data_IF_361217395453
#
_entry.id   IF_361217395453
#
_cell.length_a   1.000
_cell.length_b   1.000
_cell.length_c   1.000
_cell.angle_alpha   90.00
_cell.angle_beta   90.00
_cell.angle_gamma   90.00
#
_symmetry.space_group_name_H-M   'P 1'
#
loop_
_entity.id
_entity.type
_entity.pdbx_description
1 polymer ?
#
# COMPACT_ATOMS: atom_id res chain seq x y z
N UNK A 1 -31.44 7.18 7.31
CA UNK A 1 -30.09 7.04 6.89
C UNK A 1 -29.99 8.46 7.05
N UNK A 2 -29.21 9.67 7.80
CA UNK A 2 -28.60 10.74 7.51
C UNK A 2 -27.23 10.62 6.99
N UNK A 3 -26.00 10.73 5.82
CA UNK A 3 -25.14 11.04 5.44
C UNK A 3 -24.96 12.78 6.55
N UNK A 4 -24.32 12.63 7.38
CA UNK A 4 -23.26 13.97 7.72
C UNK A 4 -22.25 13.91 7.12
N UNK A 5 -22.24 14.78 6.05
CA UNK A 5 -21.30 15.16 5.10
C UNK A 5 -19.83 15.77 6.45
N UNK A 6 -18.89 15.14 6.76
CA UNK A 6 -17.95 16.09 7.34
C UNK A 6 -17.22 16.99 6.98
N UNK A 7 -17.25 18.37 7.10
CA UNK A 7 -16.66 19.79 6.42
C UNK A 7 -15.60 18.68 6.70
N UNK A 8 -14.34 19.44 5.68
CA UNK A 8 -12.34 19.31 5.43
C UNK A 8 -11.87 19.65 6.93
N UNK A 9 -12.39 20.67 7.60
CA UNK A 9 -11.89 20.91 8.70
C UNK A 9 -12.24 20.12 9.83
N UNK A 10 -13.54 19.11 9.69
CA UNK A 10 -13.59 18.47 10.91
C UNK A 10 -12.66 16.45 10.96
N UNK A 11 -12.25 16.72 9.35
CA UNK A 11 -11.34 15.39 9.37
C UNK A 11 -10.01 15.28 10.58
N UNK A 12 -10.28 15.06 11.57
CA UNK A 12 -8.96 14.43 12.06
C UNK A 12 -7.56 14.16 11.23
N UNK A 13 -6.79 14.81 11.57
CA UNK A 13 -5.12 13.70 11.09
C UNK A 13 -5.19 13.06 10.92
N UNK A 14 -5.48 11.81 11.47
CA UNK A 14 -5.77 10.24 11.55
C UNK A 14 -7.52 10.12 11.00
N UNK A 15 -7.44 9.53 10.00
CA UNK A 15 -8.48 8.74 9.48
C UNK A 15 -8.22 7.07 9.77
N UNK A 16 -9.24 6.37 10.21
CA UNK A 16 -8.85 5.02 10.72
C UNK A 16 -10.02 4.38 10.35
N UNK A 17 -10.13 3.27 9.52
CA UNK A 17 -11.47 2.73 9.13
C UNK A 17 -10.83 0.91 9.78
N UNK A 18 -11.57 0.20 10.29
CA UNK A 18 -11.75 -0.70 10.16
C UNK A 18 -12.95 -1.83 10.06
N UNK A 19 -12.98 -2.87 9.29
CA UNK A 19 -14.20 -3.62 8.56
C UNK A 19 -13.89 -4.76 8.78
N UNK A 20 -14.97 -5.26 9.23
CA UNK A 20 -14.95 -6.46 9.80
C UNK A 20 -16.10 -7.29 8.77
N UNK A 21 -15.92 -8.74 8.04
CA UNK A 21 -16.90 -8.87 6.58
C UNK A 21 -17.61 -10.64 7.53
N UNK A 22 -18.66 -11.05 7.30
CA UNK A 22 -19.22 -12.09 7.01
C UNK A 22 -19.35 -12.90 5.72
N UNK A 23 -19.12 -13.60 5.37
CA UNK A 23 -19.10 -14.25 3.86
C UNK A 23 -19.44 -15.97 3.71
N UNK A 24 -20.37 -16.14 3.37
CA UNK A 24 -20.93 -17.71 3.34
C UNK A 24 -20.22 -17.89 1.79
N UNK A 25 -19.42 -18.72 1.82
CA UNK A 25 -18.84 -19.94 0.52
C UNK A 25 -18.60 -20.82 0.48
N UNK A 26 -19.54 -21.35 -0.49
CA UNK A 26 -19.37 -23.34 -0.64
C UNK A 26 -19.83 -23.79 0.60
N UNK A 27 -20.62 -23.22 1.41
CA UNK A 27 -21.06 -24.23 2.96
C UNK A 27 -19.82 -24.11 3.96
N UNK A 28 -18.67 -22.94 3.48
CA UNK A 28 -17.72 -22.79 4.14
C UNK A 28 -18.34 -21.38 4.79
N UNK A 29 -17.43 -20.65 6.15
CA UNK A 29 -17.32 -19.31 6.69
C UNK A 29 -16.50 -18.84 6.17
N UNK A 30 -16.28 -17.21 5.92
CA UNK A 30 -15.38 -16.64 5.90
C UNK A 30 -15.47 -15.54 6.71
N UNK A 31 -14.28 -15.33 7.46
CA UNK A 31 -14.72 -14.09 8.23
C UNK A 31 -12.89 -13.03 7.31
N UNK A 32 -13.73 -11.84 7.49
CA UNK A 32 -11.93 -11.21 7.31
C UNK A 32 -12.57 -10.14 7.76
N UNK A 33 -11.27 -9.12 8.53
CA UNK A 33 -10.52 -8.47 9.25
C UNK A 33 -10.19 -7.51 8.40
N UNK A 34 -10.29 -6.13 7.90
CA UNK A 34 -9.40 -5.34 7.60
C UNK A 34 -9.17 -4.04 8.59
N UNK A 35 -8.02 -3.39 8.46
CA UNK A 35 -7.58 -2.12 8.99
C UNK A 35 -6.91 -1.43 8.26
N UNK A 36 -7.28 -0.36 8.44
CA UNK A 36 -6.52 0.63 7.24
C UNK A 36 -6.79 2.58 8.25
N UNK A 37 -5.34 2.95 8.06
CA UNK A 37 -5.49 4.44 8.73
C UNK A 37 -4.39 5.17 8.07
N UNK A 38 -4.36 6.67 7.80
CA UNK A 38 -3.06 6.87 7.49
C UNK A 38 -3.47 8.61 8.49
N UNK A 39 -1.68 8.37 8.78
CA UNK A 39 -0.78 8.61 10.02
C UNK A 39 -0.31 10.36 8.98
N UNK A 40 -0.48 11.12 9.09
CA UNK A 40 0.53 11.96 8.54
C UNK A 40 1.53 12.85 9.74
N UNK A 41 2.65 12.41 9.52
CA UNK A 41 3.73 13.08 11.10
C UNK A 41 3.79 14.40 10.78
N UNK A 42 4.13 14.86 9.65
CA UNK A 42 4.30 15.91 8.92
C UNK A 42 3.17 16.06 8.01
N UNK A 43 3.02 17.41 6.95
CA UNK A 43 2.24 18.20 6.02
C UNK A 43 2.92 17.12 4.72
N UNK A 44 4.23 17.52 4.76
CA UNK A 44 5.01 16.59 3.57
C UNK A 44 5.06 15.20 3.45
N UNK A 45 4.84 14.28 4.84
CA UNK A 45 5.01 12.50 4.85
C UNK A 45 3.87 12.26 5.79
N UNK A 46 3.35 11.10 5.08
CA UNK A 46 2.06 10.23 5.42
C UNK A 46 2.46 8.99 5.45
N UNK A 47 2.46 7.90 6.52
CA UNK A 47 2.05 6.81 6.02
C UNK A 47 0.88 6.05 6.38
N UNK A 48 0.50 4.90 5.64
CA UNK A 48 -0.72 4.69 5.45
C UNK A 48 -0.46 3.17 5.64
N UNK A 49 -0.77 2.65 7.31
CA UNK A 49 -0.51 1.19 7.33
C UNK A 49 -2.08 0.40 6.91
N UNK A 50 -2.38 -0.81 6.77
CA UNK A 50 -3.39 -1.29 6.36
C UNK A 50 -3.03 -2.82 6.38
N UNK A 51 -3.70 -3.52 7.38
CA UNK A 51 -3.42 -4.76 8.04
C UNK A 51 -4.85 -5.51 7.15
N UNK A 52 -4.95 -6.92 6.62
CA UNK A 52 -5.88 -7.44 6.23
C UNK A 52 -5.49 -9.25 6.69
N UNK A 53 -6.84 -9.08 7.40
CA UNK A 53 -6.81 -10.51 8.05
C UNK A 53 -7.65 -10.96 7.30
N UNK A 54 -8.04 -12.47 6.65
CA UNK A 54 -8.85 -13.49 6.58
C UNK A 54 -8.74 -14.87 6.77
N UNK A 55 -10.09 -15.49 7.55
CA UNK A 55 -10.33 -16.69 8.25
C UNK A 55 -11.02 -17.26 7.14
N UNK A 56 -10.56 -18.10 6.47
CA UNK A 56 -11.56 -19.45 5.71
C UNK A 56 -11.48 -20.27 6.36
N UNK A 57 -13.11 -21.14 6.42
CA UNK A 57 -13.04 -22.39 7.30
C UNK A 57 -14.04 -23.26 6.12
N UNK A 58 -13.73 -23.80 5.14
CA UNK A 58 -14.10 -25.00 4.76
C UNK A 58 -14.16 -26.17 5.23
N UNK A 59 -15.15 -27.50 4.86
CA UNK A 59 -15.54 -28.74 5.09
C UNK A 59 -14.28 -29.00 4.67
N UNK A 60 -13.64 -28.93 3.24
CA UNK A 60 -12.14 -29.21 3.08
C UNK A 60 -10.85 -28.91 3.54
N UNK A 61 -10.78 -27.89 4.27
CA UNK A 61 -9.29 -27.64 4.88
C UNK A 61 -9.69 -26.01 5.66
N UNK A 62 -8.66 -25.48 6.78
CA UNK A 62 -8.91 -24.23 6.96
C UNK A 62 -7.78 -23.27 6.33
N UNK A 63 -8.23 -22.20 5.99
CA UNK A 63 -7.17 -21.17 5.57
C UNK A 63 -7.33 -20.32 6.12
N UNK A 64 -5.72 -19.83 6.19
CA UNK A 64 -5.44 -18.35 6.89
C UNK A 64 -4.83 -17.16 5.88
N UNK A 65 -5.26 -16.24 5.25
CA UNK A 65 -4.29 -15.35 4.45
C UNK A 65 -4.16 -14.05 5.50
N UNK A 66 -3.21 -13.54 5.97
CA UNK A 66 -2.57 -12.50 6.65
C UNK A 66 -1.70 -11.62 5.51
N UNK A 67 -2.08 -10.45 5.17
CA UNK A 67 -1.60 -9.16 4.27
C UNK A 67 -1.63 -8.20 5.13
N UNK A 68 -0.36 -7.40 5.05
CA UNK A 68 0.18 -6.25 5.65
C UNK A 68 1.05 -5.71 4.60
N UNK A 69 0.67 -4.51 4.78
CA UNK A 69 0.42 -3.28 3.52
C UNK A 69 1.31 -2.17 4.51
N UNK A 70 2.16 -1.58 4.40
CA UNK A 70 2.39 0.27 4.75
C UNK A 70 2.70 0.55 3.45
N UNK A 71 1.91 2.12 2.73
CA UNK A 71 2.49 2.89 2.14
C UNK A 71 2.92 4.18 2.55
N UNK A 72 4.15 4.44 2.34
CA UNK A 72 4.84 5.75 2.91
C UNK A 72 4.81 6.69 1.53
N UNK A 73 4.36 8.18 2.03
CA UNK A 73 3.82 8.89 0.77
C UNK A 73 4.95 10.36 1.16
N UNK A 74 6.03 10.71 0.66
CA UNK A 74 6.53 11.69 1.23
C UNK A 74 6.77 12.95 -0.08
N UNK A 75 6.54 14.21 -0.14
CA UNK A 75 6.76 14.73 -0.43
C UNK A 75 6.78 16.35 0.00
N UNK A 76 8.14 16.35 -0.21
CA UNK A 76 9.13 17.69 0.21
C UNK A 76 9.13 19.02 -0.33
N UNK A 77 8.34 18.87 -1.56
CA UNK A 77 8.23 20.23 -2.59
C UNK A 77 6.77 19.71 -3.39
N UNK A 78 6.43 20.87 -4.24
CA UNK A 78 5.02 20.52 -4.86
C UNK A 78 6.28 19.52 -6.28
N UNK A 79 7.06 19.57 -6.50
CA UNK A 79 7.78 19.04 -7.76
C UNK A 79 8.62 17.83 -7.58
N UNK A 80 8.63 17.15 -6.20
CA UNK A 80 9.25 15.95 -5.52
C UNK A 80 8.54 15.20 -4.78
N UNK A 81 7.68 14.25 -5.47
CA UNK A 81 6.79 12.88 -5.08
C UNK A 81 7.48 11.50 -4.95
N UNK A 82 7.84 11.08 -3.77
CA UNK A 82 8.28 9.68 -3.20
C UNK A 82 7.21 9.11 -3.07
N UNK A 83 6.94 7.90 -3.52
CA UNK A 83 5.27 7.31 -3.16
C UNK A 83 6.78 5.41 -2.89
N UNK A 84 6.38 5.09 -1.60
CA UNK A 84 7.06 3.74 -1.04
C UNK A 84 6.03 2.78 -1.09
N UNK A 85 5.50 1.42 -1.14
CA UNK A 85 4.81 0.58 -0.89
C UNK A 85 5.57 -0.74 -0.50
N UNK A 86 5.33 -0.84 0.79
CA UNK A 86 5.98 -2.52 1.45
C UNK A 86 4.29 -3.20 1.64
N UNK A 87 4.40 -4.51 1.12
CA UNK A 87 4.03 -5.58 1.34
C UNK A 87 4.04 -6.67 1.89
N UNK A 88 4.02 -7.27 2.87
CA UNK A 88 3.90 -8.93 3.27
C UNK A 88 2.75 -9.53 3.39
N UNK A 89 3.21 -10.52 2.88
CA UNK A 89 1.94 -11.95 2.41
C UNK A 89 2.48 -13.15 3.88
N UNK A 90 1.78 -12.98 4.97
CA UNK A 90 2.61 -13.87 5.80
C UNK A 90 2.75 -15.36 5.53
N UNK A 91 1.53 -15.34 4.92
CA UNK A 91 1.09 -17.24 4.05
C UNK A 91 1.83 -17.44 3.21
N UNK A 92 2.08 -16.70 2.39
CA UNK A 92 3.02 -17.24 0.80
C UNK A 92 4.58 -16.63 0.92
N UNK A 93 4.64 -16.09 2.60
CA UNK A 93 6.01 -15.73 2.75
C UNK A 93 6.95 -15.06 1.52
N UNK A 94 6.56 -14.23 1.27
CA UNK A 94 6.58 -12.86 0.39
C UNK A 94 6.63 -11.58 0.90
N UNK A 95 7.72 -11.31 0.65
CA UNK A 95 7.75 -9.63 0.61
C UNK A 95 8.18 -8.94 -0.32
N UNK A 96 7.43 -7.90 -0.32
CA UNK A 96 7.02 -7.37 -1.76
C UNK A 96 7.71 -5.61 -1.69
N UNK A 97 8.28 -4.87 -2.14
CA UNK A 97 8.80 -3.58 -1.91
C UNK A 97 9.02 -2.86 -3.42
N UNK A 98 7.88 -1.68 -3.50
CA UNK A 98 7.90 -0.45 -4.43
C UNK A 98 8.00 0.70 -3.94
N UNK A 99 9.35 1.21 -4.79
CA UNK A 99 9.60 2.55 -4.61
C UNK A 99 9.31 3.41 -6.21
N UNK A 100 8.36 4.06 -5.78
CA UNK A 100 8.00 5.41 -7.17
C UNK A 100 8.30 6.92 -6.70
N UNK A 101 9.55 7.08 -7.44
CA UNK A 101 10.05 8.99 -7.59
C UNK A 101 9.63 9.32 -8.93
N UNK A 102 8.91 10.53 -8.72
CA UNK A 102 8.66 11.50 -9.68
C UNK A 102 9.36 12.91 -9.27
N UNK A 103 9.49 13.49 -9.82
CA UNK A 103 10.24 14.72 -10.14
C UNK A 103 10.82 15.41 -10.79
N UNK A 104 9.65 16.49 -11.01
CA UNK A 104 9.56 17.57 -12.04
C UNK A 104 10.72 18.60 -12.07
N UNK A 105 11.63 17.89 -12.77
CA UNK A 105 12.74 19.19 -12.47
C UNK A 105 12.73 20.84 -13.30
N UNK A 106 12.13 20.81 -13.92
CA UNK A 106 11.19 21.73 -15.16
C UNK A 106 9.89 22.06 -15.00
N UNK A 107 9.19 23.05 -15.17
CA UNK A 107 7.91 23.28 -15.70
C UNK A 107 7.28 22.12 -17.18
N UNK A 108 7.03 20.73 -17.01
CA UNK A 108 6.61 19.83 -18.49
C UNK A 108 7.63 18.57 -18.46
N UNK A 109 8.73 19.12 -17.64
CA UNK A 109 9.73 18.18 -17.85
C UNK A 109 9.90 17.35 -16.52
N UNK A 110 9.30 15.84 -16.76
CA UNK A 110 9.53 15.27 -15.70
C UNK A 110 10.47 13.83 -15.10
N UNK A 111 11.07 13.63 -14.59
CA UNK A 111 11.86 12.35 -13.91
C UNK A 111 10.93 11.64 -12.97
N UNK A 112 10.78 10.25 -13.98
CA UNK A 112 9.87 9.56 -13.62
C UNK A 112 10.69 8.12 -12.83
N UNK A 113 10.65 7.35 -11.67
CA UNK A 113 11.82 6.22 -11.29
C UNK A 113 11.09 4.85 -10.71
N UNK A 114 10.65 3.93 -11.05
CA UNK A 114 9.79 3.19 -10.01
C UNK A 114 10.91 1.95 -10.00
N UNK A 115 11.31 1.57 -9.12
CA UNK A 115 12.24 0.40 -8.39
C UNK A 115 10.96 -0.53 -7.92
N UNK A 116 10.76 -1.84 -7.75
CA UNK A 116 10.45 -2.64 -7.18
C UNK A 116 11.39 -4.44 -6.93
N UNK A 117 11.20 -4.29 -6.01
CA UNK A 117 11.93 -5.95 -5.12
C UNK A 117 11.15 -6.33 -4.69
N UNK A 118 10.65 -7.81 -4.74
CA UNK A 118 10.06 -8.82 -4.34
C UNK A 118 11.00 -10.20 -4.16
N UNK A 119 10.59 -10.49 -2.78
CA UNK A 119 11.55 -11.73 -1.64
C UNK A 119 10.98 -12.46 -0.82
N UNK A 120 11.15 -13.84 -1.42
CA UNK A 120 10.99 -14.94 -0.46
C UNK A 120 11.55 -14.96 0.90
N UNK A 121 10.35 -15.23 1.84
CA UNK A 121 10.93 -14.76 3.63
C UNK A 121 10.87 -16.28 4.06
N UNK A 122 10.79 -17.44 3.32
CA UNK A 122 10.31 -18.62 4.01
C UNK A 122 11.57 -19.39 3.95
N UNK A 123 13.04 -19.12 3.57
CA UNK A 123 14.58 -19.40 3.76
C UNK A 123 14.85 -18.63 4.61
N UNK A 124 16.29 -19.39 5.37
CA UNK A 124 16.93 -18.21 6.39
C UNK A 124 17.61 -16.71 5.64
N UNK A 125 17.86 -17.40 4.43
CA UNK A 125 18.48 -16.03 3.21
C UNK A 125 17.53 -15.84 2.30
N UNK A 126 17.02 -14.48 2.38
CA UNK A 126 15.69 -14.07 2.00
C UNK A 126 15.97 -14.52 0.49
N UNK A 127 15.41 -15.21 -0.31
CA UNK A 127 15.52 -15.29 -1.46
C UNK A 127 15.07 -14.34 -2.86
N UNK A 128 15.53 -13.57 -3.46
CA UNK A 128 14.90 -12.47 -4.33
C UNK A 128 14.53 -13.63 -5.28
N UNK A 129 12.82 -12.76 -5.40
CA UNK A 129 12.14 -13.51 -6.45
C UNK A 129 12.41 -12.71 -8.15
N UNK A 130 11.82 -11.39 -7.78
CA UNK A 130 11.97 -10.54 -8.50
C UNK A 130 12.57 -8.87 -8.55
N UNK A 131 13.55 -8.52 -9.20
CA UNK A 131 13.96 -7.30 -9.44
C UNK A 131 13.61 -6.18 -10.21
N UNK A 132 13.26 -5.30 -10.56
CA UNK A 132 12.54 -4.50 -11.56
C UNK A 132 12.92 -3.17 -11.41
N UNK A 133 13.80 -2.39 -12.21
CA UNK A 133 14.14 -1.07 -12.22
C UNK A 133 13.80 -0.03 -13.94
N UNK A 134 12.31 0.82 -13.49
CA UNK A 134 12.06 1.42 -14.76
C UNK A 134 12.69 3.01 -14.58
N UNK A 135 13.01 3.20 -15.19
CA UNK A 135 13.34 5.19 -15.70
C UNK A 135 12.58 5.45 -16.80
N UNK A 136 11.84 6.78 -16.21
CA UNK A 136 11.38 7.80 -18.04
C UNK A 136 11.40 8.75 -16.97
N UNK A 137 12.45 9.18 -18.66
CA UNK A 137 12.38 10.81 -18.60
C UNK A 137 11.80 11.66 -19.50
N UNK A 138 10.97 12.60 -19.17
CA UNK A 138 10.30 13.45 -20.07
C UNK A 138 10.62 15.12 -20.45
N UNK A 139 10.90 15.28 -21.62
CA UNK A 139 11.02 16.72 -21.84
C UNK A 139 10.61 17.24 -22.89
N UNK A 140 9.81 18.92 -22.06
CA UNK A 140 9.19 19.36 -22.90
C UNK A 140 9.94 20.59 -23.23
N UNK A 141 10.08 20.53 -24.86
CA UNK A 141 10.37 21.64 -25.50
C UNK A 141 9.34 22.61 -26.20
N UNK A 142 9.46 23.15 -25.71
CA UNK A 142 8.89 24.97 -26.19
C UNK A 142 9.26 25.29 -27.58
N UNK A 143 8.76 25.61 -28.63
CA UNK A 143 9.49 26.39 -29.63
C UNK A 143 9.10 28.04 -29.54
#
# INVERSE_FOLDING_TARGET
FFFKQKTAYEIPKRDWSSDVCYSDLYGGTQTSASYSGRIAVVPQFAVEPNVSLAWVRLPYGDFNARLVASRFTYTPTTRLFVSSLLQLNVDAHTLSSSVRLRWEYRPGSEFFLVYSDGRATSQPRPGLLNRTLAAKVTRLFRF
#
